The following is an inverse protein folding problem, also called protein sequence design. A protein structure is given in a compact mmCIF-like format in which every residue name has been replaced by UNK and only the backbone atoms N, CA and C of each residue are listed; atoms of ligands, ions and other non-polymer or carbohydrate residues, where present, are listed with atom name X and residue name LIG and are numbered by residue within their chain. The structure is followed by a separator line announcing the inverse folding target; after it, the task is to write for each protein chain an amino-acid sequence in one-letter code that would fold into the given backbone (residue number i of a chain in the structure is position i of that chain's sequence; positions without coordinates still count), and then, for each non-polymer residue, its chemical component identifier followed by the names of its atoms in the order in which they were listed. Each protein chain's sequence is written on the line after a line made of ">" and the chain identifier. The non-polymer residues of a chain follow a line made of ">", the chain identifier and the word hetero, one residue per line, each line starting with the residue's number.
data_IF_150836291953
#
_entry.id   IF_150836291953
#
_cell.length_a   1.000
_cell.length_b   1.000
_cell.length_c   1.000
_cell.angle_alpha   90.00
_cell.angle_beta   90.00
_cell.angle_gamma   90.00
#
_symmetry.space_group_name_H-M   'P 1'
#
loop_
_entity.id
_entity.type
_entity.pdbx_description
1 polymer ?
#
# COMPACT_ATOMS: atom_id res chain seq x y z
N UNK A 1 30.53 2.20 4.25
CA UNK A 1 29.82 1.12 4.47
C UNK A 1 28.56 2.16 3.74
N UNK A 2 28.01 1.91 2.36
CA UNK A 2 26.99 2.86 2.24
C UNK A 2 25.80 1.89 3.04
N UNK A 3 24.80 3.24 3.20
CA UNK A 3 23.82 3.04 3.74
C UNK A 3 22.71 2.82 2.84
N UNK A 4 22.16 1.93 2.39
CA UNK A 4 21.16 1.50 1.14
C UNK A 4 19.69 2.01 2.13
N UNK A 5 20.27 3.40 1.90
CA UNK A 5 18.56 4.18 2.14
C UNK A 5 17.46 3.79 0.71
N UNK A 6 16.11 3.46 0.99
CA UNK A 6 15.24 4.20 0.20
C UNK A 6 15.40 5.90 0.60
N UNK A 7 15.64 6.45 -0.35
CA UNK A 7 16.61 7.60 -0.46
C UNK A 7 15.53 8.62 0.02
N UNK A 8 13.83 8.75 -0.43
CA UNK A 8 12.54 9.70 -0.81
C UNK A 8 11.45 9.04 -0.41
N UNK A 9 10.44 9.94 -0.18
CA UNK A 9 9.04 9.60 -0.44
C UNK A 9 8.80 9.27 -1.99
N UNK A 10 9.61 9.75 -2.07
CA UNK A 10 10.12 9.98 -3.79
C UNK A 10 10.04 8.28 -4.55
N UNK A 11 10.80 7.16 -4.01
CA UNK A 11 10.80 5.76 -4.43
C UNK A 11 9.44 5.16 -4.33
N UNK A 12 8.55 5.82 -3.39
CA UNK A 12 7.06 5.15 -3.30
C UNK A 12 6.42 5.53 -4.17
N UNK A 13 6.72 7.35 -4.20
CA UNK A 13 5.29 7.74 -5.61
C UNK A 13 5.93 7.08 -6.84
N UNK A 14 7.63 6.71 -7.21
CA UNK A 14 7.77 5.62 -8.74
C UNK A 14 7.49 4.46 -8.41
N UNK A 15 7.49 3.47 -7.23
CA UNK A 15 6.62 2.61 -7.28
C UNK A 15 4.80 2.78 -7.54
N UNK A 16 4.14 3.54 -7.07
CA UNK A 16 2.89 3.89 -7.38
C UNK A 16 2.81 4.55 -8.71
N UNK A 17 3.57 5.67 -9.43
CA UNK A 17 3.19 5.23 -10.74
C UNK A 17 3.19 3.78 -11.53
N UNK A 18 4.43 3.08 -11.45
CA UNK A 18 4.76 1.93 -12.00
C UNK A 18 3.25 1.20 -11.55
N UNK A 19 2.12 0.94 -10.58
CA UNK A 19 1.49 0.37 -10.13
C UNK A 19 0.03 1.00 -11.01
N UNK A 20 0.03 2.48 -10.78
CA UNK A 20 -1.44 2.91 -11.61
C UNK A 20 -0.68 2.41 -13.61
N UNK A 21 0.45 2.15 -14.20
CA UNK A 21 0.19 1.82 -15.55
C UNK A 21 -0.30 0.43 -15.43
N UNK A 22 0.23 -0.53 -14.47
CA UNK A 22 -0.02 -1.84 -14.13
C UNK A 22 -1.55 -2.24 -14.64
N UNK A 23 -2.10 -1.68 -13.37
CA UNK A 23 -3.63 -1.36 -13.15
C UNK A 23 -4.60 -1.54 -14.66
N UNK A 24 -3.88 0.03 -15.12
CA UNK A 24 -4.46 0.53 -16.42
C UNK A 24 -4.25 -0.41 -17.31
N UNK A 25 -3.05 -1.29 -17.46
CA UNK A 25 -3.38 -2.30 -18.38
C UNK A 25 -3.79 -3.72 -18.09
N UNK A 26 -4.08 -4.28 -16.87
CA UNK A 26 -4.60 -5.24 -16.27
C UNK A 26 -6.10 -4.99 -16.59
N UNK A 27 -6.80 -3.60 -16.44
CA UNK A 27 -8.15 -3.83 -16.59
C UNK A 27 -8.57 -3.64 -17.91
N UNK A 28 -7.96 -2.95 -18.70
CA UNK A 28 -8.05 -3.31 -19.75
C UNK A 28 -8.20 -4.53 -20.25
N UNK A 29 -7.91 -5.57 -20.09
CA UNK A 29 -7.87 -7.56 -19.84
C UNK A 29 -8.93 -8.11 -19.32
N UNK A 30 -9.64 -6.88 -17.84
CA UNK A 30 -10.18 -7.69 -16.84
C UNK A 30 -11.66 -7.94 -17.29
N UNK A 31 -12.31 -7.52 -18.63
CA UNK A 31 -13.87 -7.96 -18.72
C UNK A 31 -13.62 -9.25 -19.05
N UNK A 32 -12.78 -9.80 -20.03
CA UNK A 32 -12.96 -11.44 -20.03
C UNK A 32 -12.31 -12.73 -19.39
N UNK A 33 -11.37 -12.05 -18.17
CA UNK A 33 -10.56 -12.89 -17.54
C UNK A 33 -10.79 -12.71 -15.53
N UNK A 34 -11.51 -13.73 -14.75
CA UNK A 34 -11.53 -12.80 -13.81
C UNK A 34 -9.87 -12.47 -12.68
N UNK A 35 -9.07 -13.73 -13.14
CA UNK A 35 -7.76 -14.03 -12.43
C UNK A 35 -7.17 -12.24 -12.52
N UNK A 36 -6.96 -12.12 -14.49
CA UNK A 36 -6.67 -10.89 -14.35
C UNK A 36 -7.31 -9.52 -13.51
N UNK A 37 -8.86 -9.84 -13.78
CA UNK A 37 -9.23 -8.61 -12.67
C UNK A 37 -8.67 -9.24 -11.12
N UNK A 38 -8.78 -9.81 -10.61
CA UNK A 38 -8.51 -10.11 -9.34
C UNK A 38 -6.72 -9.53 -9.16
N UNK A 39 -6.03 -9.98 -10.24
CA UNK A 39 -4.62 -9.30 -9.90
C UNK A 39 -4.52 -7.56 -10.02
N UNK A 40 -5.41 -7.37 -10.73
CA UNK A 40 -5.53 -5.81 -10.91
C UNK A 40 -6.31 -5.31 -9.56
N UNK A 41 -6.94 -6.41 -9.06
CA UNK A 41 -7.48 -5.89 -7.10
C UNK A 41 -6.38 -5.73 -6.41
N UNK A 42 -5.71 -6.36 -6.40
CA UNK A 42 -4.35 -6.89 -5.63
C UNK A 42 -3.57 -5.46 -5.86
N UNK A 43 -3.25 -5.30 -7.29
CA UNK A 43 -2.27 -3.95 -7.50
C UNK A 43 -2.63 -2.82 -6.69
N UNK A 44 -3.96 -2.65 -7.05
CA UNK A 44 -5.19 -1.46 -6.40
C UNK A 44 -4.87 -1.60 -4.79
N UNK A 45 -4.65 -2.86 -4.24
CA UNK A 45 -4.68 -2.71 -2.88
C UNK A 45 -2.81 -2.20 -2.28
N UNK A 46 -2.04 -2.50 -3.19
CA UNK A 46 -1.02 -1.99 -3.33
C UNK A 46 -0.93 -0.07 -3.11
N UNK A 47 -1.40 0.47 -3.99
CA UNK A 47 -1.09 1.58 -4.10
C UNK A 47 -2.20 1.98 -2.93
N UNK A 48 -3.07 1.73 -2.38
CA UNK A 48 -3.89 2.23 -1.38
C UNK A 48 -2.54 1.83 0.09
N UNK A 49 -1.76 0.91 0.17
CA UNK A 49 -0.82 0.60 1.10
C UNK A 49 0.30 1.48 0.95
N UNK A 50 0.82 1.76 -0.08
CA UNK A 50 1.86 2.43 -0.71
C UNK A 50 1.64 3.83 0.03
N UNK A 51 0.11 5.13 -0.78
CA UNK A 51 -0.48 6.01 -0.43
C UNK A 51 -0.50 5.92 1.65
N UNK A 52 -1.02 4.79 2.10
CA UNK A 52 -0.94 4.77 3.96
C UNK A 52 1.00 4.81 4.02
N UNK A 53 1.92 4.31 3.18
CA UNK A 53 2.93 4.31 4.16
C UNK A 53 3.91 6.13 3.86
N UNK A 54 3.66 6.38 2.61
CA UNK A 54 3.66 7.45 2.37
C UNK A 54 3.46 8.96 3.06
N UNK A 55 1.76 9.08 3.14
CA UNK A 55 1.32 9.58 4.62
C UNK A 55 2.03 9.44 6.11
N UNK A 56 1.76 8.19 6.60
CA UNK A 56 3.05 7.49 7.33
C UNK A 56 4.14 8.36 7.91
N UNK A 57 5.15 7.74 6.78
CA UNK A 57 6.15 8.30 6.93
C UNK A 57 6.56 9.96 6.42
N UNK A 58 5.96 10.52 5.96
CA UNK A 58 5.64 11.78 5.88
C UNK A 58 5.38 12.51 7.48
N UNK A 59 4.31 11.57 8.31
CA UNK A 59 4.31 12.04 9.70
C UNK A 59 5.12 11.75 10.34
N UNK A 60 5.91 10.46 10.47
CA UNK A 60 6.77 10.78 11.64
C UNK A 60 8.41 10.87 11.63
N UNK A 61 8.51 11.76 12.78
CA UNK A 61 9.65 11.83 12.33
C UNK A 61 11.00 11.36 13.55
N UNK A 62 10.56 9.95 14.00
CA UNK A 62 11.57 8.94 14.83
C UNK A 62 11.16 7.68 14.52
N UNK A 63 11.60 7.11 12.75
CA UNK A 63 10.89 5.64 12.61
C UNK A 63 12.39 5.10 13.13
N UNK A 64 12.29 3.87 13.69
CA UNK A 64 13.02 2.57 14.05
C UNK A 64 13.82 2.60 12.67
N UNK A 65 14.83 2.55 12.97
CA UNK A 65 15.92 1.73 11.64
C UNK A 65 15.55 0.38 10.83
N UNK A 66 15.02 -0.53 12.10
CA UNK A 66 14.59 -1.90 11.67
C UNK A 66 13.22 -1.60 11.43
N UNK A 67 11.87 -1.19 11.48
CA UNK A 67 11.16 -0.76 10.15
C UNK A 67 11.47 -0.09 9.62
N UNK A 68 11.99 1.00 9.38
CA UNK A 68 12.21 1.53 7.93
C UNK A 68 12.94 0.44 7.33
N UNK A 69 14.00 0.01 8.16
CA UNK A 69 14.30 -1.29 6.82
C UNK A 69 13.82 -2.20 6.47
N UNK A 70 12.98 -2.83 7.04
CA UNK A 70 11.43 -4.05 6.53
C UNK A 70 10.60 -3.13 5.63
N UNK A 71 10.10 -1.94 5.97
CA UNK A 71 9.20 -1.31 4.88
C UNK A 71 10.08 -1.41 3.50
N UNK A 72 11.09 -0.79 3.32
CA UNK A 72 12.17 -0.82 2.45
C UNK A 72 12.16 -1.94 1.49
N UNK A 73 12.55 -3.09 2.51
CA UNK A 73 13.01 -4.33 1.59
C UNK A 73 11.17 -4.98 1.13
N UNK A 74 10.15 -4.65 1.58
CA UNK A 74 8.96 -4.98 1.64
C UNK A 74 8.54 -4.35 -0.01
N UNK A 75 9.44 -2.93 0.03
CA UNK A 75 8.43 -2.03 -1.39
C UNK A 75 9.75 -2.61 -1.92
N UNK A 76 10.86 -2.75 -2.49
CA UNK A 76 11.83 -3.35 -3.00
C UNK A 76 11.20 -4.40 -3.86
N UNK A 77 10.42 -5.55 -2.98
CA UNK A 77 9.87 -6.92 -3.87
C UNK A 77 8.75 -6.41 -4.30
N UNK A 78 8.03 -5.35 -3.97
CA UNK A 78 6.85 -4.75 -4.72
C UNK A 78 6.95 -4.41 -6.10
N UNK A 79 7.94 -3.78 -6.11
CA UNK A 79 8.60 -2.65 -7.27
C UNK A 79 9.26 -3.57 -8.22
N UNK A 80 10.07 -4.44 -8.02
CA UNK A 80 11.03 -5.86 -8.74
C UNK A 80 9.51 -6.45 -9.43
N UNK A 81 8.64 -7.16 -8.57
CA UNK A 81 7.18 -7.70 -9.13
C UNK A 81 6.33 -6.20 -10.30
N UNK A 82 6.40 -5.46 -9.53
CA UNK A 82 5.58 -4.53 -10.53
C UNK A 82 6.40 -4.19 -12.00
N UNK A 83 7.56 -4.05 -11.70
CA UNK A 83 8.46 -3.94 -13.13
C UNK A 83 8.57 -4.62 -14.03
N UNK A 84 8.69 -6.43 -13.36
CA UNK A 84 8.28 -7.75 -13.78
C UNK A 84 7.54 -7.58 -14.89
N UNK A 85 6.24 -7.80 -14.19
CA UNK A 85 4.28 -7.25 -15.21
C UNK A 85 4.81 -6.07 -15.91
N UNK A 86 5.25 -4.71 -15.93
CA UNK A 86 5.20 -3.78 -16.59
C UNK A 86 6.08 -4.54 -18.20
N UNK A 87 7.12 -4.96 -17.53
CA UNK A 87 8.15 -5.24 -18.94
C UNK A 87 7.39 -6.24 -19.56
N UNK A 88 7.06 -7.05 -18.85
CA UNK A 88 6.39 -8.42 -19.66
C UNK A 88 5.10 -8.22 -20.63
N UNK A 89 4.24 -6.99 -20.02
CA UNK A 89 3.19 -6.60 -21.10
C UNK A 89 3.26 -5.26 -21.89
N UNK A 90 4.60 -4.49 -21.58
CA UNK A 90 5.02 -3.94 -23.02
C UNK A 90 5.65 -4.68 -23.58
N UNK A 91 6.92 -5.60 -23.33
CA UNK A 91 7.22 -6.82 -24.27
C UNK A 91 6.46 -7.16 -25.59
N UNK A 92 5.73 -7.73 -25.00
CA UNK A 92 3.99 -8.37 -25.57
C UNK A 92 3.53 -7.80 -26.59
N UNK A 93 2.92 -5.89 -26.70
CA UNK A 93 2.48 -4.91 -26.84
C UNK A 93 3.59 -4.39 -28.02
N UNK A 94 4.59 -4.35 -27.98
CA UNK A 94 5.18 -4.03 -28.55
C UNK A 94 5.27 -4.61 -29.99
N UNK A 95 5.65 -6.08 -29.67
CA UNK A 95 5.64 -7.33 -30.89
C UNK A 95 4.17 -7.28 -31.41
N UNK A 96 2.98 -7.17 -30.92
CA UNK A 96 1.58 -6.96 -31.22
C UNK A 96 1.66 -5.72 -31.91
N UNK A 97 2.16 -4.75 -31.41
CA UNK A 97 1.38 -3.31 -32.00
C UNK A 97 2.62 -3.70 -33.66
N UNK A 98 3.95 -4.17 -33.18
CA UNK A 98 4.90 -4.04 -34.30
C UNK A 98 4.19 -4.52 -35.47
N UNK A 99 3.76 -6.04 -35.49
CA UNK A 99 3.02 -6.80 -36.46
C UNK A 99 1.68 -6.64 -36.90
N UNK A 100 0.59 -6.48 -36.22
CA UNK A 100 -0.79 -6.53 -35.93
C UNK A 100 -1.28 -4.90 -36.18
N UNK A 101 -0.58 -4.16 -35.73
CA UNK A 101 -0.96 -2.74 -35.19
C UNK A 101 -1.55 -2.34 -33.83
N UNK A 102 -1.94 -1.47 -33.35
CA UNK A 102 -2.51 -1.05 -32.14
C UNK A 102 -4.15 -1.57 -31.61
N UNK A 103 -5.25 -1.59 -32.71
CA UNK A 103 -6.30 -2.28 -32.26
C UNK A 103 -6.26 -3.49 -32.37
N UNK A 104 -5.35 -4.24 -32.80
CA UNK A 104 -5.29 -6.24 -32.40
C UNK A 104 -4.83 -6.02 -30.85
N UNK A 105 -4.01 -5.50 -30.87
CA UNK A 105 -3.30 -5.60 -29.53
C UNK A 105 -4.29 -5.52 -28.37
N UNK A 106 -5.52 -4.75 -28.54
CA UNK A 106 -6.19 -4.29 -27.81
C UNK A 106 -7.16 -5.35 -27.47
N UNK A 107 -7.62 -6.27 -28.16
CA UNK A 107 -8.38 -7.63 -28.53
C UNK A 107 -7.55 -8.66 -27.96
N UNK A 108 -6.59 -8.63 -28.63
CA UNK A 108 -5.44 -10.30 -28.30
C UNK A 108 -5.45 -9.62 -26.51
N UNK A 109 -4.98 -8.51 -26.02
CA UNK A 109 -4.58 -8.51 -24.85
C UNK A 109 -6.21 -9.17 -23.92
N UNK A 110 -7.37 -8.76 -24.22
CA UNK A 110 -8.02 -8.85 -23.84
C UNK A 110 -8.32 -10.84 -23.74
N UNK A 111 -7.95 -11.44 -24.84
CA UNK A 111 -8.63 -12.55 -24.58
C UNK A 111 -7.10 -13.50 -23.95
N UNK A 112 -6.12 -12.95 -24.52
CA UNK A 112 -4.58 -13.77 -23.83
C UNK A 112 -3.65 -13.12 -23.21
N UNK A 113 -4.62 -12.31 -22.38
CA UNK A 113 -3.15 -11.73 -21.24
C UNK A 113 -3.15 -12.75 -19.88
N UNK A 114 -3.77 -12.78 -19.69
CA UNK A 114 -3.52 -14.90 -18.74
C UNK A 114 -2.47 -15.72 -19.34
N UNK A 115 -2.48 -15.67 -20.18
CA UNK A 115 -1.45 -16.52 -21.30
C UNK A 115 -0.18 -16.03 -21.07
N UNK A 116 -0.44 -14.99 -21.09
CA UNK A 116 0.89 -14.06 -21.67
C UNK A 116 1.70 -13.46 -20.20
N UNK A 117 0.39 -13.69 -19.35
CA UNK A 117 1.67 -13.36 -17.72
C UNK A 117 1.83 -14.81 -17.20
N UNK A 118 1.96 -15.87 -17.54
CA UNK A 118 2.47 -17.42 -17.37
C UNK A 118 1.90 -18.36 -17.29
N UNK A 119 -0.20 -17.55 -16.99
CA UNK A 119 -1.06 -18.69 -17.01
C UNK A 119 -1.44 -18.53 -15.82
N UNK A 120 -1.81 -19.78 -15.16
CA UNK A 120 -2.87 -19.81 -13.59
C UNK A 120 -1.58 -19.57 -12.19
N UNK A 121 -0.60 -20.52 -12.51
CA UNK A 121 0.38 -20.90 -11.80
C UNK A 121 0.92 -19.72 -11.42
N UNK A 122 1.32 -19.24 -12.59
CA UNK A 122 2.45 -18.08 -12.23
C UNK A 122 1.56 -16.63 -12.14
N UNK A 123 0.31 -15.99 -12.54
CA UNK A 123 -0.06 -15.51 -11.97
C UNK A 123 -0.71 -15.57 -10.62
N UNK A 124 -1.16 -16.62 -10.39
CA UNK A 124 -1.47 -17.03 -8.34
C UNK A 124 -0.28 -16.59 -7.80
N UNK A 125 0.72 -17.38 -8.25
CA UNK A 125 2.48 -16.86 -7.95
C UNK A 125 2.45 -15.27 -7.62
N UNK A 126 2.24 -15.07 -8.38
CA UNK A 126 2.26 -13.01 -8.31
C UNK A 126 1.38 -12.62 -7.57
N UNK A 127 0.22 -12.99 -7.66
CA UNK A 127 -0.96 -12.39 -6.68
C UNK A 127 -0.66 -12.76 -5.13
N UNK A 128 -0.22 -13.77 -4.95
CA UNK A 128 -0.24 -14.61 -3.24
C UNK A 128 1.84 -13.76 -2.79
N UNK A 129 2.79 -13.28 -3.51
CA UNK A 129 3.70 -12.86 -3.33
C UNK A 129 3.45 -11.07 -3.44
N UNK A 130 2.51 -10.50 -3.88
CA UNK A 130 1.74 -9.73 -4.02
C UNK A 130 1.25 -9.28 -2.71
N UNK A 131 0.08 -9.76 -2.42
CA UNK A 131 -0.58 -9.97 -1.26
C UNK A 131 0.38 -10.15 0.41
N UNK A 132 1.43 -11.20 0.11
CA UNK A 132 2.36 -10.91 1.33
C UNK A 132 2.90 -9.58 1.71
N UNK A 133 3.50 -9.19 0.65
CA UNK A 133 4.03 -7.79 0.60
C UNK A 133 2.95 -6.68 0.96
N UNK A 134 2.13 -6.58 0.59
CA UNK A 134 0.62 -6.07 1.60
C UNK A 134 0.79 -5.86 2.39
N UNK A 135 0.26 -7.08 3.06
CA UNK A 135 0.79 -7.56 4.15
C UNK A 135 1.45 -6.82 5.32
N UNK A 136 3.33 -7.28 5.02
CA UNK A 136 3.83 -6.74 5.37
C UNK A 136 3.87 -5.66 5.67
N UNK A 137 3.56 -4.86 4.68
CA UNK A 137 3.44 -3.35 4.86
C UNK A 137 2.75 -2.96 5.60
N UNK A 138 1.16 -3.38 5.74
CA UNK A 138 -0.01 -2.99 6.70
C UNK A 138 0.44 -3.04 7.77
N UNK A 139 1.19 -4.23 8.60
CA UNK A 139 1.80 -5.02 9.84
C UNK A 139 2.62 -3.36 10.37
N UNK A 140 3.83 -3.30 9.49
CA UNK A 140 4.76 -2.47 9.85
C UNK A 140 4.09 -0.58 9.87
N UNK A 141 3.11 -0.58 9.69
CA UNK A 141 2.19 0.54 9.40
C UNK A 141 1.69 0.63 11.00
N UNK A 142 0.97 -0.65 11.45
CA UNK A 142 0.27 -0.87 12.65
C UNK A 142 1.09 -0.42 13.45
N UNK A 143 2.55 -1.24 13.43
CA UNK A 143 2.99 -0.96 14.74
C UNK A 143 3.60 0.02 14.65
N UNK A 144 4.21 0.95 13.91
CA UNK A 144 4.20 2.56 14.01
C UNK A 144 3.19 3.84 14.39
N UNK A 145 1.88 3.08 13.88
CA UNK A 145 0.93 3.87 14.59
C UNK A 145 0.36 3.61 15.76
N UNK A 146 0.64 2.23 16.39
CA UNK A 146 0.58 1.61 18.05
C UNK A 146 1.43 2.46 18.41
N UNK A 147 2.85 2.87 18.21
CA UNK A 147 4.05 3.23 19.23
C UNK A 147 3.49 5.24 19.28
N UNK A 148 2.55 5.77 18.02
CA UNK A 148 2.49 7.30 18.14
C UNK A 148 1.34 7.28 19.42
N UNK A 149 0.30 6.02 19.05
CA UNK A 149 -0.96 5.65 20.54
C UNK A 149 -0.38 5.97 21.34
N UNK A 150 0.83 5.30 21.54
CA UNK A 150 1.71 4.83 23.16
C UNK A 150 1.91 6.38 23.41
N UNK A 151 2.38 6.90 22.92
CA UNK A 151 3.03 8.19 23.29
C UNK A 151 2.03 9.16 23.41
N UNK A 152 0.81 9.61 22.94
CA UNK A 152 -0.43 10.09 22.79
C UNK A 152 -1.13 9.58 23.95
N UNK A 153 -0.71 8.75 24.40
CA UNK A 153 -1.69 8.28 26.33
C UNK A 153 -0.91 8.62 27.09
N UNK A 154 -0.06 8.45 27.05
CA UNK A 154 1.21 8.69 27.77
C UNK A 154 1.22 10.41 27.88
N UNK A 155 0.84 11.13 27.07
CA UNK A 155 1.09 12.24 27.30
C UNK A 155 -0.39 12.85 27.97
N UNK A 156 -1.84 11.85 27.56
CA UNK A 156 -2.83 12.33 28.27
C UNK A 156 -3.30 12.03 29.40
N UNK A 157 -2.29 11.27 29.70
CA UNK A 157 -2.06 10.38 31.24
C UNK A 157 -1.28 11.71 32.43
N UNK A 158 -0.51 11.97 31.59
CA UNK A 158 0.09 13.41 31.99
C UNK A 158 0.08 14.61 32.08
N UNK A 159 -0.81 15.22 31.33
CA UNK A 159 -1.61 16.11 30.88
C UNK A 159 -2.55 16.79 31.74
N UNK A 160 -2.95 15.74 32.80
CA UNK A 160 -3.87 15.48 33.22
C UNK A 160 -5.55 16.79 33.53
N UNK A 161 -5.60 16.21 31.84
CA UNK A 161 -6.84 17.38 31.40
C UNK A 161 -8.01 16.27 32.00
N UNK A 162 -8.00 15.19 31.86
CA UNK A 162 -8.99 14.45 32.94
C UNK A 162 -9.59 14.52 34.69
N UNK A 163 -8.41 14.92 35.17
CA UNK A 163 -8.05 15.17 36.58
C UNK A 163 -8.42 16.76 37.15
N UNK A 164 -8.17 17.60 35.91
CA UNK A 164 -8.87 18.73 36.11
C UNK A 164 -10.21 19.42 35.80
N UNK A 165 -10.67 18.08 34.89
CA UNK A 165 -12.18 18.40 34.52
C UNK A 165 -13.27 17.41 35.93
N UNK A 166 -12.30 16.38 36.70
CA UNK A 166 -12.78 15.87 37.60
C UNK A 166 -12.47 17.14 38.88
N UNK A 167 -11.68 17.76 38.96
CA UNK A 167 -12.20 18.56 40.14
C UNK A 167 -12.60 19.49 39.61
N UNK A 168 -13.10 20.06 38.35
CA UNK A 168 -13.86 21.03 38.68
C UNK A 168 -15.13 20.63 38.86
N UNK A 169 -15.63 19.06 38.68
CA UNK A 169 -16.71 18.71 38.74
C UNK A 169 -16.79 18.92 40.33
N UNK A 170 -16.15 18.52 41.32
CA UNK A 170 -15.98 18.95 42.76
C UNK A 170 -16.19 20.14 43.19
N UNK A 171 -15.55 20.86 42.86
CA UNK A 171 -15.86 22.64 43.21
C UNK A 171 -16.86 22.70 42.46
N UNK A 172 -17.93 22.77 41.94
CA UNK A 172 -19.09 22.48 41.33
C UNK A 172 -20.30 22.62 42.68
N UNK A 173 -20.87 23.56 42.78
CA UNK A 173 -21.99 23.99 43.70
C UNK A 173 -23.00 22.79 43.82
N UNK A 174 -23.41 22.11 44.32
CA UNK A 174 -24.15 21.00 44.52
C UNK A 174 -26.15 21.21 43.53
N UNK A 175 -26.10 22.24 43.10
CA UNK A 175 -26.63 22.50 42.32
C UNK A 175 -26.78 22.27 40.70
N UNK A 176 -25.83 22.26 40.43
CA UNK A 176 -25.31 21.77 39.24
C UNK A 176 -25.36 20.36 39.23
N UNK A 177 -24.78 20.09 39.55
CA UNK A 177 -24.48 17.91 40.18
C UNK A 177 -25.15 17.54 39.60
N UNK A 178 -25.58 16.91 38.15
CA UNK A 178 -26.26 16.12 37.34
C UNK A 178 -26.29 14.79 38.21
N UNK A 179 -27.56 14.36 38.92
CA UNK A 179 -27.67 12.99 39.32
C UNK A 179 -28.69 11.90 38.15
N UNK A 180 -27.15 11.27 37.81
CA UNK A 180 -27.88 10.13 36.92
C UNK A 180 -28.87 9.09 37.46
N UNK A 181 -30.34 9.04 36.92
CA UNK A 181 -30.89 8.17 37.42
C UNK A 181 -30.38 6.74 37.73
#
# INVERSE_FOLDING_TARGET
>A
MPVISFSSVGDIIAISQVAAEVVKNLRNASTTCAEVRDLATDVDSLQSALKCAESLIESVHDIPQSVYNAVAHALRHCESILRHLAKTIETHRKAVVKAYGRNIWTAFWAACAWSILGGKVEAEALRRRLSEQVSVIHVLLSVLQSQRYHEVALLVQHTGGTRRIAAFREELPVTVRYRSP
#
